data_IF_050302835881
#
_entry.id   IF_050302835881
#
_cell.length_a   1.000
_cell.length_b   1.000
_cell.length_c   1.000
_cell.angle_alpha   90.00
_cell.angle_beta   90.00
_cell.angle_gamma   90.00
#
_symmetry.space_group_name_H-M   'P 1'
#
loop_
_entity.id
_entity.type
_entity.pdbx_description
1 polymer ?
#
# COMPACT_ATOMS: atom_id res chain seq x y z
N UNK A 1 11.97 8.25 -14.91
CA UNK A 1 11.08 9.56 -15.08
C UNK A 1 11.59 10.04 -13.72
N UNK A 2 12.33 11.63 -13.91
CA UNK A 2 12.42 12.44 -12.99
C UNK A 2 11.62 13.44 -13.39
N UNK A 3 10.84 13.85 -13.36
CA UNK A 3 9.31 15.07 -14.12
C UNK A 3 8.89 15.07 -12.51
N UNK A 4 9.70 16.26 -12.54
CA UNK A 4 8.48 17.38 -11.19
C UNK A 4 6.98 16.76 -11.58
N UNK A 5 6.50 16.55 -12.83
CA UNK A 5 4.84 16.43 -12.49
C UNK A 5 4.96 14.82 -11.95
N UNK A 6 5.57 14.13 -11.42
CA UNK A 6 5.69 13.00 -10.27
C UNK A 6 5.55 12.96 -9.22
N UNK A 7 6.29 14.65 -8.51
CA UNK A 7 5.78 14.77 -7.26
C UNK A 7 5.07 14.53 -6.67
N UNK A 8 5.20 13.32 -5.33
CA UNK A 8 3.88 13.26 -4.55
C UNK A 8 3.22 12.29 -5.03
N UNK A 9 3.58 11.68 -5.94
CA UNK A 9 2.75 10.45 -6.40
C UNK A 9 1.10 10.42 -6.52
N UNK A 10 0.85 11.57 -7.37
CA UNK A 10 -0.42 11.96 -7.48
C UNK A 10 -0.84 10.32 -8.86
N UNK A 11 -2.37 9.93 -8.51
CA UNK A 11 -2.79 8.95 -9.37
C UNK A 11 -2.98 9.42 -10.49
N UNK A 12 -3.25 10.56 -10.68
CA UNK A 12 -3.86 11.29 -12.03
C UNK A 12 -2.18 11.12 -12.97
N UNK A 13 -1.23 11.41 -12.78
CA UNK A 13 -0.29 11.56 -13.32
C UNK A 13 0.53 10.14 -13.42
N UNK A 14 0.54 9.19 -12.78
CA UNK A 14 1.33 8.23 -12.38
C UNK A 14 0.36 6.88 -13.32
N UNK A 15 -0.96 6.99 -13.19
CA UNK A 15 -1.79 6.25 -13.97
C UNK A 15 -1.70 5.68 -15.40
N UNK A 16 -1.40 6.79 -15.99
CA UNK A 16 -1.14 6.86 -17.32
C UNK A 16 0.19 6.18 -17.86
N UNK A 17 1.07 6.42 -16.92
CA UNK A 17 2.32 6.57 -17.48
C UNK A 17 2.69 4.79 -16.86
N UNK A 18 2.08 4.11 -15.74
CA UNK A 18 1.87 2.56 -15.37
C UNK A 18 1.20 2.32 -16.33
N UNK A 19 -0.17 2.39 -16.57
CA UNK A 19 -0.80 2.05 -18.00
C UNK A 19 0.47 2.00 -19.23
N UNK A 20 0.92 2.92 -19.81
CA UNK A 20 1.35 2.60 -21.22
C UNK A 20 2.98 1.51 -20.79
N UNK A 21 4.02 1.23 -19.61
CA UNK A 21 4.38 0.78 -19.08
C UNK A 21 3.93 -0.69 -19.02
N UNK A 22 2.73 -1.08 -18.84
CA UNK A 22 1.98 -2.06 -18.70
C UNK A 22 1.93 -2.90 -20.32
N UNK A 23 1.94 -2.16 -21.10
CA UNK A 23 1.39 -2.82 -22.43
C UNK A 23 2.00 -4.36 -23.06
N UNK A 24 3.25 -4.67 -22.56
CA UNK A 24 3.89 -5.99 -22.77
C UNK A 24 3.87 -6.59 -21.56
N UNK A 25 3.12 -6.25 -20.38
CA UNK A 25 3.08 -6.75 -19.42
C UNK A 25 2.00 -7.68 -19.01
N UNK A 26 2.38 -9.17 -18.34
CA UNK A 26 1.79 -9.73 -18.34
C UNK A 26 0.64 -9.46 -16.65
N UNK A 27 1.66 -9.42 -15.85
CA UNK A 27 1.23 -9.26 -14.27
C UNK A 27 1.86 -7.73 -13.98
N UNK A 28 1.15 -6.49 -13.26
CA UNK A 28 1.33 -5.15 -12.91
C UNK A 28 0.86 -5.42 -11.30
N UNK A 29 1.98 -5.09 -10.28
CA UNK A 29 1.63 -5.27 -9.08
C UNK A 29 1.97 -3.89 -8.00
N UNK A 30 1.37 -3.80 -7.26
CA UNK A 30 1.72 -2.93 -6.02
C UNK A 30 1.56 -3.61 -4.67
N UNK A 31 2.18 -2.76 -3.91
CA UNK A 31 2.10 -3.48 -2.06
C UNK A 31 0.44 -2.63 -1.79
N UNK A 32 -0.58 -3.49 -1.13
CA UNK A 32 -1.71 -3.24 -0.92
C UNK A 32 -1.91 -1.94 0.20
N UNK A 33 -0.84 -1.32 0.22
CA UNK A 33 -0.54 -0.16 0.89
C UNK A 33 -1.53 1.30 0.17
N UNK A 34 -1.59 2.66 1.38
CA UNK A 34 -2.41 3.54 1.09
C UNK A 34 -2.46 4.12 -0.95
N UNK A 35 -0.93 3.60 -0.73
CA UNK A 35 -0.24 4.46 -2.07
C UNK A 35 -0.81 3.57 -3.46
N UNK A 36 -0.59 2.31 -3.17
CA UNK A 36 -0.81 1.06 -4.40
C UNK A 36 -2.30 1.24 -4.27
N UNK A 37 -3.21 1.29 -3.25
CA UNK A 37 -4.79 1.37 -3.14
C UNK A 37 -4.97 2.21 -4.04
N UNK A 38 -4.69 3.40 -3.96
CA UNK A 38 -4.53 4.71 -4.50
C UNK A 38 -4.96 5.13 -6.10
N UNK A 39 -3.55 4.34 -6.71
CA UNK A 39 -2.95 4.14 -7.62
C UNK A 39 -3.46 2.88 -9.18
N UNK A 40 -4.09 1.71 -8.30
CA UNK A 40 -3.85 0.69 -8.86
C UNK A 40 -5.53 0.48 -9.55
N UNK A 41 -6.06 0.96 -8.68
CA UNK A 41 -7.78 0.81 -9.39
C UNK A 41 -7.92 1.54 -10.68
N UNK A 42 -7.08 2.92 -10.80
CA UNK A 42 -7.54 3.83 -11.80
C UNK A 42 -6.34 3.07 -12.76
N UNK A 43 -5.11 2.55 -13.01
CA UNK A 43 -4.35 2.15 -13.75
C UNK A 43 -5.33 0.49 -13.83
N UNK A 44 -5.75 -0.30 -13.55
CA UNK A 44 -6.91 -1.53 -13.79
C UNK A 44 -8.00 -0.88 -14.77
N UNK A 45 -8.30 0.51 -14.54
CA UNK A 45 -9.70 0.86 -15.56
C UNK A 45 -9.30 1.78 -16.30
N UNK A 46 -8.07 1.98 -16.53
CA UNK A 46 -7.54 2.67 -17.59
C UNK A 46 -7.45 1.54 -18.63
N UNK A 47 -6.88 -0.01 -18.59
CA UNK A 47 -6.68 -0.90 -19.08
C UNK A 47 -7.64 -2.16 -19.40
N UNK A 48 -9.26 -1.50 -19.05
CA UNK A 48 -10.31 -2.19 -18.94
C UNK A 48 -10.25 -4.15 -18.24
N UNK A 49 -9.21 -3.69 -17.47
CA UNK A 49 -9.20 -5.02 -16.60
C UNK A 49 -9.63 -4.31 -15.35
N UNK A 50 -10.71 -5.65 -14.51
CA UNK A 50 -10.39 -6.04 -13.21
C UNK A 50 -9.12 -6.12 -12.66
N UNK A 51 -9.26 -5.08 -11.12
CA UNK A 51 -8.05 -5.40 -10.22
C UNK A 51 -8.34 -6.75 -9.01
N UNK A 52 -7.30 -7.27 -9.09
CA UNK A 52 -7.40 -8.49 -7.87
C UNK A 52 -6.71 -7.58 -6.70
N UNK A 53 -7.85 -7.16 -5.48
CA UNK A 53 -7.44 -6.57 -4.23
C UNK A 53 -6.57 -6.99 -3.41
N UNK A 54 -5.39 -6.57 -2.61
CA UNK A 54 -4.87 -7.56 -1.81
C UNK A 54 -4.95 -9.05 -1.23
N UNK A 55 -4.44 -9.03 -2.46
CA UNK A 55 -3.72 -10.72 -2.59
C UNK A 55 -2.87 -11.46 -1.31
N UNK A 56 -3.42 -12.12 -0.66
CA UNK A 56 -2.54 -12.58 0.41
C UNK A 56 -1.53 -14.15 -0.02
N UNK A 57 -1.88 -15.06 -1.25
CA UNK A 57 -1.52 -16.30 -1.49
C UNK A 57 -1.56 -16.28 -3.24
N UNK A 58 -0.63 -16.93 -3.79
CA UNK A 58 -0.77 -17.04 -5.18
C UNK A 58 -0.53 -18.55 -5.98
N UNK A 59 -1.39 -18.96 -6.33
CA UNK A 59 -1.77 -20.40 -6.33
C UNK A 59 -1.24 -20.70 -7.97
N UNK A 60 -1.72 -20.08 -9.27
CA UNK A 60 -0.87 -20.25 -10.20
C UNK A 60 -0.98 -18.34 -11.01
N UNK A 61 -0.42 -18.37 -12.24
CA UNK A 61 -0.36 -17.17 -12.98
C UNK A 61 -1.85 -16.40 -12.98
N UNK A 62 -2.58 -16.82 -13.07
CA UNK A 62 -4.42 -16.32 -12.91
C UNK A 62 -4.98 -16.48 -11.81
N UNK A 63 -4.51 -17.53 -10.46
CA UNK A 63 -5.66 -17.62 -10.07
C UNK A 63 -4.65 -17.26 -8.42
N UNK A 64 -5.36 -16.22 -7.61
CA UNK A 64 -4.80 -15.45 -6.33
C UNK A 64 -6.21 -15.83 -5.17
N UNK A 65 -5.23 -15.90 -3.89
CA UNK A 65 -6.17 -15.70 -2.60
C UNK A 65 -6.63 -14.65 -2.32
N UNK A 66 -7.67 -14.09 -1.47
CA UNK A 66 -7.82 -12.52 -1.04
C UNK A 66 -8.45 -12.98 0.21
N UNK A 67 -8.58 -11.90 0.87
CA UNK A 67 -9.39 -11.78 1.95
C UNK A 67 -10.69 -11.04 1.54
N UNK A 68 -11.72 -10.96 1.90
CA UNK A 68 -13.09 -10.66 1.86
C UNK A 68 -13.62 -10.35 3.21
N UNK A 69 -14.98 -9.44 3.28
CA UNK A 69 -15.65 -9.02 4.64
C UNK A 69 -14.60 -9.16 5.94
N UNK A 70 -13.96 -8.07 5.29
CA UNK A 70 -12.98 -7.46 6.56
C UNK A 70 -11.94 -8.85 7.15
N UNK A 71 -11.50 -10.12 6.22
CA UNK A 71 -10.93 -10.81 6.64
C UNK A 71 -11.40 -12.03 7.40
N UNK A 72 -12.52 -12.11 7.37
CA UNK A 72 -13.63 -13.13 7.56
C UNK A 72 -14.07 -14.30 6.80
N UNK A 73 -13.19 -14.03 5.89
CA UNK A 73 -13.60 -15.52 5.04
C UNK A 73 -12.51 -14.85 3.64
N UNK A 74 -11.54 -15.79 3.17
CA UNK A 74 -10.82 -16.39 2.02
C UNK A 74 -11.39 -16.31 0.66
N UNK A 75 -11.24 -15.75 -0.39
CA UNK A 75 -12.06 -15.90 -1.41
C UNK A 75 -10.85 -16.44 -2.92
N UNK A 76 -11.13 -17.93 -3.17
CA UNK A 76 -9.97 -17.69 -4.22
C UNK A 76 -10.24 -16.94 -5.21
N UNK A 77 -9.96 -16.32 -6.33
CA UNK A 77 -10.16 -15.15 -7.17
C UNK A 77 -9.38 -16.03 -8.80
N UNK A 78 -9.49 -16.18 -9.96
CA UNK A 78 -9.32 -16.59 -10.90
C UNK A 78 -9.48 -15.32 -12.13
N UNK A 79 -8.43 -14.84 -12.36
CA UNK A 79 -8.49 -13.60 -13.42
C UNK A 79 -8.26 -14.12 -14.98
N UNK A 80 -9.47 -13.55 -15.71
CA UNK A 80 -9.95 -13.66 -17.41
C UNK A 80 -8.92 -12.88 -18.21
N UNK A 81 -8.78 -11.35 -17.78
CA UNK A 81 -8.11 -10.84 -18.13
C UNK A 81 -6.84 -11.27 -18.65
N UNK A 82 -6.32 -10.20 -19.83
CA UNK A 82 -5.21 -10.45 -20.59
C UNK A 82 -4.01 -9.76 -19.71
N UNK A 83 -4.06 -8.88 -18.87
CA UNK A 83 -2.99 -8.34 -18.20
C UNK A 83 -3.41 -8.23 -16.56
N UNK A 84 -3.02 -8.99 -15.41
CA UNK A 84 -3.41 -9.19 -14.06
C UNK A 84 -2.98 -7.74 -13.45
N UNK A 85 -3.64 -6.41 -13.22
CA UNK A 85 -3.30 -5.59 -11.75
C UNK A 85 -3.73 -6.09 -10.34
N UNK A 86 -2.63 -5.91 -9.59
CA UNK A 86 -2.55 -6.65 -8.51
C UNK A 86 -2.05 -5.71 -7.39
N UNK A 87 -2.85 -5.78 -6.34
CA UNK A 87 -2.17 -5.08 -5.25
C UNK A 87 -2.25 -6.10 -4.10
N UNK A 88 -0.54 -6.07 -3.65
CA UNK A 88 -0.16 -7.41 -3.07
C UNK A 88 -0.31 -6.96 -1.16
N UNK A 89 -0.73 -7.79 -0.45
CA UNK A 89 -0.17 -8.01 0.99
C UNK A 89 1.24 -8.27 1.05
N UNK A 90 1.90 -7.06 1.56
CA UNK A 90 3.31 -7.95 1.47
C UNK A 90 3.60 -8.72 2.66
N UNK A 91 2.94 -8.28 3.94
CA UNK A 91 2.99 -9.27 4.98
C UNK A 91 2.57 -10.36 4.64
N UNK A 92 2.13 -10.75 4.24
CA UNK A 92 1.67 -12.32 3.74
C UNK A 92 2.75 -12.97 2.94
N UNK A 93 4.12 -12.25 2.61
CA UNK A 93 4.70 -13.30 1.66
C UNK A 93 6.42 -12.71 2.30
N UNK A 94 7.23 -13.75 2.33
CA UNK A 94 9.11 -13.63 2.57
C UNK A 94 8.92 -12.44 1.84
N UNK A 95 10.16 -11.40 1.96
CA UNK A 95 10.95 -10.53 1.46
C UNK A 95 11.66 -11.07 0.83
N UNK A 96 11.81 -10.66 -0.31
CA UNK A 96 13.05 -10.81 -1.13
C UNK A 96 14.50 -10.65 -0.80
N UNK A 97 15.38 -11.40 -1.43
CA UNK A 97 17.12 -10.58 -1.06
C UNK A 97 17.36 -9.54 -1.65
N UNK A 98 17.58 -8.43 -1.00
CA UNK A 98 17.74 -7.33 -2.03
C UNK A 98 19.71 -7.59 -2.26
N UNK A 99 20.03 -8.24 -1.96
CA UNK A 99 21.92 -8.20 -2.14
C UNK A 99 21.99 -9.64 -3.88
N UNK A 100 20.94 -9.21 -4.25
CA UNK A 100 21.13 -10.38 -5.14
C UNK A 100 20.28 -9.65 -6.22
N UNK A 101 20.91 -9.36 -7.54
CA UNK A 101 20.38 -8.92 -8.83
C UNK A 101 21.55 -7.65 -9.28
N UNK A 102 20.99 -8.02 -11.12
CA UNK A 102 21.89 -6.85 -12.13
C UNK A 102 20.49 -6.43 -12.99
N UNK A 103 19.73 -5.82 -12.79
CA UNK A 103 19.11 -5.38 -13.68
C UNK A 103 19.05 -3.96 -13.96
N UNK A 104 18.89 -3.90 -15.37
CA UNK A 104 19.02 -2.82 -16.03
C UNK A 104 18.53 -1.84 -16.22
N UNK A 105 18.90 -0.58 -16.26
CA UNK A 105 18.05 0.86 -15.34
C UNK A 105 17.81 1.20 -17.52
N UNK A 106 16.47 1.11 -17.23
CA UNK A 106 16.09 2.23 -18.37
C UNK A 106 15.29 3.12 -19.19
N UNK A 107 15.48 4.23 -19.48
CA UNK A 107 14.36 5.18 -19.54
C UNK A 107 13.25 4.50 -20.08
N UNK A 108 12.12 5.12 -19.35
CA UNK A 108 10.55 5.08 -18.89
C UNK A 108 9.81 5.84 -19.83
N UNK A 109 9.01 5.96 -20.43
CA UNK A 109 7.77 7.20 -21.37
C UNK A 109 7.98 8.60 -19.84
N UNK A 110 8.09 9.30 -20.75
CA UNK A 110 7.79 10.94 -20.28
C UNK A 110 6.16 10.82 -19.56
N UNK A 111 5.80 10.87 -17.92
CA UNK A 111 4.71 11.47 -17.51
C UNK A 111 4.56 12.60 -18.07
N UNK A 112 2.49 12.89 -18.04
CA UNK A 112 2.19 14.23 -18.73
C UNK A 112 1.33 14.75 -17.20
N UNK A 113 0.70 15.77 -17.11
CA UNK A 113 0.38 16.11 -16.13
C UNK A 113 -0.72 16.24 -16.65
N UNK A 114 -2.42 15.78 -16.03
CA UNK A 114 -2.95 16.72 -16.32
C UNK A 114 -3.84 18.18 -15.92
N UNK A 115 -3.27 18.44 -14.99
CA UNK A 115 -3.22 19.87 -14.79
C UNK A 115 -4.19 19.93 -13.89
N UNK A 116 -5.21 18.94 -13.51
CA UNK A 116 -6.50 18.89 -12.79
C UNK A 116 -6.01 18.84 -11.18
N UNK A 117 -4.56 18.73 -10.56
CA UNK A 117 -4.47 18.20 -9.24
C UNK A 117 -2.83 18.60 -9.26
N UNK A 118 -2.16 19.72 -8.07
CA UNK A 118 -0.79 19.43 -7.59
C UNK A 118 -0.53 19.02 -6.61
N UNK A 119 0.57 18.38 -6.08
CA UNK A 119 0.91 18.36 -4.81
C UNK A 119 1.19 19.35 -4.34
N UNK A 120 1.04 19.85 -2.90
CA UNK A 120 1.23 20.79 -2.03
C UNK A 120 2.36 20.42 -1.63
N UNK A 121 1.90 19.86 -0.12
CA UNK A 121 3.21 19.14 0.82
C UNK A 121 2.57 17.67 1.37
N UNK A 122 3.89 17.63 1.76
CA UNK A 122 3.64 16.21 2.84
C UNK A 122 4.13 16.08 4.45
N UNK A 123 3.46 15.87 5.17
CA UNK A 123 3.21 16.26 7.02
C UNK A 123 3.94 14.86 7.00
N UNK A 124 5.03 14.54 7.43
CA UNK A 124 5.25 13.32 8.17
C UNK A 124 5.66 13.74 9.62
N UNK A 125 4.63 12.70 10.59
CA UNK A 125 5.62 12.60 11.81
C UNK A 125 6.78 11.63 12.10
N UNK A 126 7.47 11.94 12.84
CA UNK A 126 8.78 11.67 13.26
C UNK A 126 8.63 10.80 14.14
N UNK A 127 9.04 9.74 14.28
CA UNK A 127 8.89 8.93 15.61
C UNK A 127 10.45 8.00 15.36
N UNK A 128 10.91 7.59 16.79
CA UNK A 128 12.14 6.60 16.49
C UNK A 128 11.47 5.27 16.51
N UNK A 129 10.27 4.79 16.50
CA UNK A 129 9.61 3.41 16.80
C UNK A 129 9.68 3.14 15.17
N UNK A 130 9.60 1.86 14.94
CA UNK A 130 9.09 1.57 13.52
C UNK A 130 7.77 2.51 13.22
N UNK A 131 7.72 1.92 11.66
CA UNK A 131 6.44 2.79 11.54
C UNK A 131 5.66 1.71 11.21
N UNK A 132 3.88 2.30 11.51
CA UNK A 132 3.00 0.74 11.53
C UNK A 132 2.93 0.36 10.35
N UNK A 133 3.64 0.34 8.88
CA UNK A 133 3.11 -0.29 7.95
C UNK A 133 4.20 -1.45 7.54
N UNK A 134 5.38 -1.07 7.86
CA UNK A 134 6.69 -1.54 7.73
C UNK A 134 7.22 -2.85 9.85
N UNK A 135 6.35 -2.50 10.63
CA UNK A 135 6.82 -3.00 11.97
C UNK A 135 6.57 -4.73 11.78
N UNK A 136 6.94 -5.50 12.24
CA UNK A 136 6.91 -6.93 12.34
C UNK A 136 5.56 -6.67 13.88
N UNK A 137 5.84 -5.90 14.97
CA UNK A 137 5.20 -6.06 15.83
C UNK A 137 4.24 -4.89 16.14
N UNK A 138 2.70 -4.91 16.19
CA UNK A 138 2.26 -3.37 17.07
C UNK A 138 1.74 -3.96 18.00
N UNK A 139 1.84 -3.03 18.48
CA UNK A 139 0.74 -2.41 19.69
C UNK A 139 -0.14 -1.61 19.54
N UNK A 140 -1.36 -1.63 19.92
CA UNK A 140 -2.41 -0.77 19.27
C UNK A 140 -3.99 -0.54 20.24
N UNK A 141 -4.29 0.58 20.79
CA UNK A 141 -4.84 1.33 21.26
C UNK A 141 -6.29 1.39 20.53
N UNK A 142 -7.41 1.27 20.94
CA UNK A 142 -8.71 1.52 20.82
C UNK A 142 -9.38 2.42 21.78
N UNK A 143 -10.33 2.96 21.13
CA UNK A 143 -11.76 3.59 22.31
C UNK A 143 -12.00 2.97 23.52
N UNK A 144 -11.49 1.87 23.80
CA UNK A 144 -12.23 1.42 25.29
C UNK A 144 -10.62 1.32 26.25
N UNK A 145 -9.34 2.39 25.72
CA UNK A 145 -8.65 2.98 26.14
C UNK A 145 -9.06 3.69 27.26
N UNK A 146 -10.07 4.51 26.69
CA UNK A 146 -11.26 5.78 27.47
C UNK A 146 -10.75 7.05 27.39
N UNK A 147 -9.62 7.75 27.58
CA UNK A 147 -8.41 9.02 27.33
C UNK A 147 -7.43 9.06 26.47
N UNK A 148 -6.63 9.98 26.43
CA UNK A 148 -5.77 10.47 25.71
C UNK A 148 -4.73 10.20 27.06
N UNK A 149 -4.69 10.24 27.87
CA UNK A 149 -3.47 9.66 29.39
C UNK A 149 -3.50 8.53 29.18
N UNK A 150 -4.10 8.16 29.31
CA UNK A 150 -4.44 6.51 28.98
C UNK A 150 -3.44 5.80 28.23
N UNK A 151 -3.94 6.30 26.90
CA UNK A 151 -3.07 5.96 25.85
C UNK A 151 -1.19 5.63 26.33
N UNK A 152 -0.65 6.35 27.10
CA UNK A 152 0.38 6.21 27.37
C UNK A 152 1.01 4.41 28.11
N UNK A 153 -0.24 3.59 28.15
CA UNK A 153 0.20 2.65 28.85
C UNK A 153 0.54 1.66 28.05
N UNK A 154 0.52 1.88 26.63
CA UNK A 154 1.03 1.15 25.39
C UNK A 154 2.18 1.48 24.99
N UNK A 155 3.10 2.43 25.74
CA UNK A 155 4.35 3.21 25.43
C UNK A 155 5.80 1.58 26.10
N UNK A 156 5.30 1.64 27.68
CA UNK A 156 6.37 0.48 28.00
C UNK A 156 6.27 -0.83 27.19
N UNK A 157 5.36 -1.07 26.61
CA UNK A 157 5.35 -2.33 25.82
C UNK A 157 5.55 -2.25 24.58
N UNK A 158 5.39 -1.27 23.91
CA UNK A 158 6.11 -1.05 22.82
C UNK A 158 7.55 -0.99 22.48
N UNK A 159 7.73 -0.06 23.80
CA UNK A 159 9.58 0.04 23.79
C UNK A 159 10.34 -1.70 24.36
N UNK A 160 9.34 -2.34 25.29
CA UNK A 160 9.99 -3.57 25.23
C UNK A 160 10.12 -4.54 24.32
N UNK A 161 9.19 -4.59 23.25
CA UNK A 161 8.69 -5.64 21.88
C UNK A 161 9.94 -4.91 20.82
N UNK A 162 10.28 -3.53 20.51
CA UNK A 162 10.53 -2.93 19.81
C UNK A 162 9.30 -2.51 18.72
N UNK A 163 8.31 -2.45 18.89
CA UNK A 163 6.78 -2.28 18.35
C UNK A 163 6.59 -0.99 18.03
N UNK A 164 5.53 -0.87 16.54
CA UNK A 164 5.07 0.41 16.77
C UNK A 164 3.76 0.46 17.30
N UNK A 165 3.81 1.72 17.79
CA UNK A 165 2.33 2.00 18.33
C UNK A 165 1.21 2.31 17.28
N UNK A 166 0.11 1.42 17.61
CA UNK A 166 -1.45 1.85 16.38
C UNK A 166 -2.53 2.64 17.14
N UNK A 167 -3.41 3.18 16.52
CA UNK A 167 -4.61 3.70 16.87
C UNK A 167 -6.02 3.12 16.09
N UNK A 168 -6.86 2.69 16.42
CA UNK A 168 -8.11 2.67 15.76
C UNK A 168 -8.39 3.82 15.20
N UNK A 169 -9.08 4.19 14.37
CA UNK A 169 -9.75 5.21 13.58
C UNK A 169 -10.49 5.76 14.69
N UNK A 170 -11.58 5.15 15.53
CA UNK A 170 -12.12 5.43 16.34
C UNK A 170 -11.41 6.22 17.89
N UNK A 171 -10.39 5.86 18.16
CA UNK A 171 -9.61 6.74 19.00
C UNK A 171 -9.24 8.11 18.76
N UNK A 172 -8.28 7.88 17.17
CA UNK A 172 -8.33 9.23 16.60
C UNK A 172 -9.19 10.06 17.01
N UNK A 173 -10.34 9.32 16.30
CA UNK A 173 -11.81 10.36 16.14
C UNK A 173 -12.22 11.30 17.67
N UNK A 174 -11.88 10.30 18.27
CA UNK A 174 -12.22 10.94 19.87
C UNK A 174 -11.15 11.45 20.52
N UNK A 175 -9.92 11.76 19.40
CA UNK A 175 -8.67 12.87 20.15
C UNK A 175 -7.61 12.48 21.18
N UNK A 176 -7.71 10.93 21.33
CA UNK A 176 -7.29 10.29 21.97
C UNK A 176 -5.21 10.35 21.71
N UNK A 177 -5.33 10.38 20.02
CA UNK A 177 -4.03 10.60 19.22
C UNK A 177 -3.94 11.25 18.38
N UNK A 178 -2.94 11.48 17.79
CA UNK A 178 -2.88 12.30 16.70
C UNK A 178 -3.03 11.67 15.70
N UNK A 179 -3.68 11.80 14.06
CA UNK A 179 -3.73 11.47 12.96
C UNK A 179 -2.60 11.12 12.65
#
# INVERSE_FOLDING_TARGET
>A
TTSGDLQGGLAENLAPLISECAKDATHVLSSAGTFGKNIMPRVSALNDSQQISDICEIIDADTFVRPIYAGNALATVKSLDKVKFITVRSTAFQAANDQEGDAEVIEGPVAETNGKSSFVKRDLSESDRPELTAAKIVVSGGRGIGSADNFSILDPLADKLGAAVGASRAAVDAGYVPN
#
